data_IF_496998226128
#
_entry.id   IF_496998226128
#
_cell.length_a   1.000
_cell.length_b   1.000
_cell.length_c   1.000
_cell.angle_alpha   90.00
_cell.angle_beta   90.00
_cell.angle_gamma   90.00
#
_symmetry.space_group_name_H-M   'P 1'
#
loop_
_entity.id
_entity.type
_entity.pdbx_description
1 polymer ?
#
# COMPACT_ATOMS: atom_id res chain seq x y z
N UNK A 1 9.72 -6.31 -17.17
CA UNK A 1 10.46 -7.80 -17.31
C UNK A 1 9.30 -9.02 -16.80
N UNK A 2 8.99 -10.36 -16.98
CA UNK A 2 7.99 -11.28 -16.46
C UNK A 2 8.50 -11.38 -14.85
N UNK A 3 9.50 -11.53 -14.49
CA UNK A 3 9.57 -11.86 -13.28
C UNK A 3 9.25 -10.56 -12.23
N UNK A 4 9.30 -9.47 -12.44
CA UNK A 4 9.17 -8.05 -12.01
C UNK A 4 7.41 -7.98 -11.78
N UNK A 5 6.66 -8.14 -12.89
CA UNK A 5 5.64 -8.41 -12.45
C UNK A 5 4.55 -9.60 -11.93
N UNK A 6 5.70 -10.75 -11.68
CA UNK A 6 5.44 -12.01 -10.57
C UNK A 6 5.84 -10.82 -9.16
N UNK A 7 6.87 -10.45 -9.16
CA UNK A 7 7.11 -10.04 -7.82
C UNK A 7 6.12 -8.78 -7.15
N UNK A 8 5.70 -8.17 -8.40
CA UNK A 8 4.74 -7.10 -8.09
C UNK A 8 3.57 -7.43 -7.60
N UNK A 9 2.63 -8.84 -8.17
CA UNK A 9 1.42 -9.82 -8.14
C UNK A 9 1.58 -10.23 -6.50
N UNK A 10 2.70 -10.76 -6.50
CA UNK A 10 2.54 -11.39 -4.87
C UNK A 10 3.08 -10.33 -3.90
N UNK A 11 3.50 -9.27 -4.44
CA UNK A 11 3.31 -8.18 -2.95
C UNK A 11 1.84 -7.99 -2.85
N UNK A 12 1.69 -7.64 -3.77
CA UNK A 12 0.13 -7.41 -3.60
C UNK A 12 -0.86 -8.07 -2.82
N UNK A 13 -0.35 -9.56 -3.21
CA UNK A 13 -1.08 -10.68 -1.98
C UNK A 13 -0.66 -10.69 -1.05
N UNK A 14 0.57 -10.49 -0.89
CA UNK A 14 1.20 -10.37 0.10
C UNK A 14 0.85 -9.47 1.44
N UNK A 15 0.09 -8.15 0.92
CA UNK A 15 0.42 -6.86 1.31
C UNK A 15 -1.26 -6.98 1.58
N UNK A 16 -2.34 -7.85 1.27
CA UNK A 16 -3.45 -7.78 1.22
C UNK A 16 -4.24 -8.79 2.21
N UNK A 17 -5.34 -9.32 2.43
CA UNK A 17 -5.80 -10.28 3.24
C UNK A 17 -5.15 -11.29 3.01
N UNK A 18 -5.11 -12.13 2.21
CA UNK A 18 -4.56 -13.41 1.70
C UNK A 18 -3.18 -13.93 3.10
N UNK A 19 -2.64 -13.61 3.22
CA UNK A 19 -1.57 -13.57 4.44
C UNK A 19 -1.12 -12.79 5.05
N UNK A 20 -0.76 -13.19 6.45
CA UNK A 20 -0.44 -12.53 7.65
C UNK A 20 1.11 -12.21 8.17
N UNK A 21 1.54 -11.53 8.62
CA UNK A 21 2.68 -11.62 9.03
C UNK A 21 3.26 -12.99 9.81
N UNK A 22 4.12 -13.94 9.55
CA UNK A 22 4.48 -14.95 10.17
C UNK A 22 4.13 -16.18 9.32
N UNK A 23 2.88 -16.12 8.56
CA UNK A 23 2.37 -16.59 7.52
C UNK A 23 3.42 -17.87 6.46
N UNK A 24 3.25 -18.99 6.06
CA UNK A 24 4.38 -19.93 5.20
C UNK A 24 3.42 -19.72 4.04
N UNK A 25 4.43 -19.45 2.85
CA UNK A 25 4.23 -19.07 1.84
C UNK A 25 3.91 -20.37 0.86
N UNK A 26 3.06 -21.02 -0.13
CA UNK A 26 3.10 -21.92 -0.68
C UNK A 26 4.58 -21.92 -1.77
N UNK A 27 4.62 -23.42 -1.63
CA UNK A 27 6.08 -23.80 -2.23
C UNK A 27 6.38 -23.11 -3.38
N UNK A 28 7.65 -23.11 -3.95
CA UNK A 28 8.22 -22.62 -4.92
C UNK A 28 6.92 -23.32 -6.12
N UNK A 29 7.04 -24.76 -6.54
CA UNK A 29 6.51 -25.32 -7.51
C UNK A 29 5.08 -24.93 -7.00
N UNK A 30 4.16 -24.44 -6.46
CA UNK A 30 2.77 -24.58 -6.27
C UNK A 30 2.76 -23.01 -6.74
N UNK A 31 3.46 -21.66 -6.26
CA UNK A 31 3.22 -20.53 -7.04
C UNK A 31 3.71 -20.47 -8.45
N UNK A 32 4.78 -21.25 -8.80
CA UNK A 32 5.40 -20.82 -10.16
C UNK A 32 4.06 -21.57 -11.25
N UNK A 33 3.33 -22.82 -10.80
CA UNK A 33 2.11 -23.56 -11.41
C UNK A 33 0.90 -21.85 -11.16
N UNK A 34 0.73 -21.74 -10.51
CA UNK A 34 -0.47 -20.50 -9.86
C UNK A 34 -0.01 -19.32 -10.84
N UNK A 35 1.31 -18.79 -11.13
CA UNK A 35 1.44 -17.86 -11.81
C UNK A 35 2.05 -17.91 -13.61
N UNK A 36 1.90 -19.53 -13.62
CA UNK A 36 2.38 -20.05 -15.30
C UNK A 36 3.61 -19.62 -15.46
N UNK A 37 4.24 -19.91 -14.51
CA UNK A 37 5.82 -18.95 -14.66
C UNK A 37 6.98 -20.68 -15.14
N UNK A 38 7.85 -20.18 -15.22
CA UNK A 38 9.84 -21.11 -14.98
C UNK A 38 9.39 -20.94 -13.46
N UNK A 39 10.02 -21.67 -12.70
CA UNK A 39 11.06 -21.74 -11.20
C UNK A 39 11.62 -21.17 -11.72
N UNK A 40 12.45 -20.62 -11.97
CA UNK A 40 13.94 -19.87 -12.45
C UNK A 40 12.73 -18.21 -12.50
N UNK A 41 12.04 -17.68 -13.25
CA UNK A 41 11.41 -16.75 -13.01
C UNK A 41 10.23 -16.49 -11.53
N UNK A 42 10.19 -17.12 -11.11
CA UNK A 42 9.71 -17.41 -10.09
C UNK A 42 10.36 -16.87 -8.58
N UNK A 43 11.54 -17.56 -8.38
CA UNK A 43 12.70 -17.63 -8.11
C UNK A 43 13.28 -15.91 -7.94
N UNK A 44 13.35 -15.55 -9.27
CA UNK A 44 13.84 -14.13 -9.41
C UNK A 44 12.73 -12.82 -8.68
N UNK A 45 11.46 -13.70 -8.73
CA UNK A 45 10.91 -12.41 -7.82
C UNK A 45 10.75 -12.49 -6.64
N UNK A 46 10.80 -14.16 -6.27
CA UNK A 46 11.10 -13.84 -4.45
C UNK A 46 12.46 -13.31 -4.23
N UNK A 47 13.58 -13.36 -4.62
CA UNK A 47 14.59 -12.05 -4.55
C UNK A 47 14.24 -11.05 -4.46
N UNK A 48 13.66 -10.33 -5.03
CA UNK A 48 13.37 -9.41 -5.15
C UNK A 48 12.44 -8.97 -3.59
N UNK A 49 11.45 -9.95 -3.12
CA UNK A 49 10.48 -9.18 -2.24
C UNK A 49 11.82 -9.77 -1.07
N UNK A 50 12.45 -11.23 -0.97
CA UNK A 50 13.78 -11.14 -0.02
C UNK A 50 14.10 -10.16 -0.12
N UNK A 51 15.09 -9.56 -0.62
CA UNK A 51 16.03 -8.24 -0.78
C UNK A 51 15.28 -6.93 -0.17
N UNK A 52 13.68 -6.90 -0.36
CA UNK A 52 13.20 -6.18 0.21
C UNK A 52 12.33 -6.55 1.55
N UNK A 53 13.25 -7.35 1.85
CA UNK A 53 12.73 -7.95 3.97
C UNK A 53 11.42 -8.42 3.77
N UNK A 54 10.63 -8.57 2.91
CA UNK A 54 9.14 -8.66 2.99
C UNK A 54 8.76 -10.23 3.78
N UNK A 55 9.78 -11.13 2.65
CA UNK A 55 9.57 -12.39 3.14
C UNK A 55 11.08 -13.13 3.67
N UNK A 56 11.28 -14.05 4.54
CA UNK A 56 12.94 -14.88 4.89
C UNK A 56 12.26 -16.32 4.32
N UNK A 57 13.22 -16.70 3.72
CA UNK A 57 13.37 -18.13 3.25
C UNK A 57 14.50 -18.70 4.39
N UNK A 58 13.83 -19.79 4.92
CA UNK A 58 14.48 -20.73 5.82
C UNK A 58 15.18 -22.38 5.08
N UNK A 59 16.13 -22.32 5.00
CA UNK A 59 16.89 -24.21 4.43
C UNK A 59 15.80 -24.81 5.50
N UNK A 60 14.99 -25.78 3.95
CA UNK A 60 13.93 -26.80 4.44
C UNK A 60 13.03 -26.42 5.35
N UNK A 61 12.63 -24.95 5.43
CA UNK A 61 11.54 -24.86 6.27
C UNK A 61 10.80 -24.22 5.62
N UNK A 62 10.47 -23.39 4.48
CA UNK A 62 10.19 -22.99 3.87
C UNK A 62 10.23 -21.46 3.59
N UNK A 63 9.41 -20.48 2.86
CA UNK A 63 9.09 -19.21 2.71
C UNK A 63 8.02 -18.54 3.55
N UNK A 64 8.68 -17.37 4.59
CA UNK A 64 7.62 -17.04 5.58
C UNK A 64 7.54 -15.44 5.14
N UNK A 65 6.14 -14.84 5.06
CA UNK A 65 5.89 -13.64 5.23
C UNK A 65 6.79 -12.84 6.96
N UNK A 66 7.62 -12.39 6.24
CA UNK A 66 8.44 -11.23 7.33
C UNK A 66 7.87 -10.08 8.26
N UNK A 67 7.52 -8.95 7.06
CA UNK A 67 6.49 -8.32 6.68
C UNK A 67 5.62 -7.18 5.82
N UNK A 68 4.60 -6.77 5.66
CA UNK A 68 4.38 -6.34 4.62
C UNK A 68 5.04 -4.36 4.55
N UNK A 69 5.20 -4.93 3.56
CA UNK A 69 5.20 -3.55 2.88
C UNK A 69 3.83 -2.75 2.25
N UNK A 70 3.47 -2.40 3.40
CA UNK A 70 1.95 -0.88 3.15
C UNK A 70 2.97 -0.15 2.77
N UNK A 71 3.24 0.28 1.84
CA UNK A 71 3.27 1.28 0.80
C UNK A 71 2.53 1.72 0.37
N UNK A 72 1.32 2.51 0.41
CA UNK A 72 0.24 2.66 -0.05
C UNK A 72 0.75 3.62 -1.21
N UNK A 73 0.90 2.53 -2.55
CA UNK A 73 1.15 2.71 -3.79
C UNK A 73 -0.03 3.61 -4.45
N UNK A 74 0.62 5.04 -4.19
CA UNK A 74 -0.21 6.32 -5.33
C UNK A 74 1.35 5.75 -6.60
N UNK A 75 0.61 4.61 -6.88
CA UNK A 75 1.12 4.59 -8.19
C UNK A 75 -0.05 5.09 -9.41
N UNK A 76 0.37 6.23 -9.81
CA UNK A 76 -0.28 7.30 -10.79
C UNK A 76 -1.30 8.05 -10.08
N UNK A 77 -1.35 8.98 -10.65
CA UNK A 77 -2.26 10.48 -10.41
C UNK A 77 -3.73 10.19 -10.47
N UNK A 78 -4.15 8.77 -10.10
CA UNK A 78 -5.69 8.03 -10.61
C UNK A 78 -5.96 8.53 -8.53
N UNK A 79 -6.50 9.45 -8.59
CA UNK A 79 -7.30 9.67 -7.54
C UNK A 79 -7.88 8.22 -6.76
N UNK A 80 -8.41 7.82 -5.67
CA UNK A 80 -8.90 6.06 -5.55
C UNK A 80 -10.15 5.93 -6.34
N UNK A 81 -11.12 7.47 -6.77
CA UNK A 81 -12.13 7.69 -7.16
C UNK A 81 -11.77 6.82 -8.48
N UNK A 82 -10.90 7.04 -9.16
CA UNK A 82 -10.66 6.41 -10.79
C UNK A 82 -10.31 5.36 -10.76
N UNK A 83 -9.64 4.60 -9.59
CA UNK A 83 -9.29 3.00 -9.62
C UNK A 83 -10.74 2.05 -9.32
N UNK A 84 -11.47 2.68 -8.44
CA UNK A 84 -12.72 2.85 -8.39
C UNK A 84 -14.03 2.30 -9.29
N UNK A 85 -14.21 3.72 -9.96
CA UNK A 85 -14.58 3.45 -11.94
C UNK A 85 -14.08 2.48 -12.83
N UNK A 86 -12.78 2.26 -12.66
CA UNK A 86 -12.01 1.53 -13.21
C UNK A 86 -12.69 -0.24 -12.97
N UNK A 87 -12.79 -0.41 -11.91
CA UNK A 87 -12.78 -1.89 -11.53
C UNK A 87 -14.70 -2.21 -10.88
N UNK A 88 -15.31 -0.72 -11.31
CA UNK A 88 -17.16 -0.81 -11.18
C UNK A 88 -17.42 -1.03 -9.86
N UNK A 89 -16.47 -0.59 -9.49
CA UNK A 89 -17.12 -0.66 -8.00
C UNK A 89 -17.32 1.12 -7.63
N UNK A 90 -18.48 1.11 -6.60
CA UNK A 90 -18.72 2.25 -6.16
C UNK A 90 -18.11 2.96 -4.80
N UNK A 91 -17.35 3.89 -4.81
CA UNK A 91 -16.83 4.71 -3.55
C UNK A 91 -17.42 5.81 -3.79
N UNK A 92 -18.02 5.95 -2.25
CA UNK A 92 -18.19 7.34 -1.59
C UNK A 92 -17.35 7.44 -0.97
N UNK A 93 -17.04 8.58 -0.47
CA UNK A 93 -15.79 9.66 0.41
C UNK A 93 -17.12 10.38 1.30
N UNK A 94 -16.75 9.99 2.51
CA UNK A 94 -17.31 10.94 3.80
C UNK A 94 -15.96 11.29 4.34
N UNK A 95 -16.23 12.42 4.60
CA UNK A 95 -15.08 13.77 5.28
C UNK A 95 -15.48 13.47 6.34
N UNK A 96 -15.03 13.43 7.47
CA UNK A 96 -15.66 13.42 8.98
C UNK A 96 -14.49 14.43 9.58
N UNK A 97 -13.22 15.05 9.54
CA UNK A 97 -12.10 15.96 9.73
C UNK A 97 -12.19 16.62 8.81
N UNK A 98 -11.97 17.78 8.50
CA UNK A 98 -11.01 18.80 7.99
C UNK A 98 -10.76 20.25 8.74
N UNK A 99 -9.69 20.55 9.01
CA UNK A 99 -9.24 21.44 9.88
C UNK A 99 -8.08 21.67 9.31
N UNK A 100 -7.44 22.75 9.79
CA UNK A 100 -6.53 23.33 10.37
C UNK A 100 -5.35 23.73 10.89
N UNK A 101 -4.56 22.82 11.00
CA UNK A 101 -3.45 22.46 12.44
C UNK A 101 -1.90 22.99 12.20
N UNK A 102 -1.44 23.23 13.37
CA UNK A 102 -0.39 23.02 13.32
C UNK A 102 0.58 21.56 13.31
N UNK A 103 1.48 21.78 12.38
CA UNK A 103 2.36 20.87 12.37
C UNK A 103 3.18 20.15 13.61
N UNK A 104 3.13 18.77 13.86
CA UNK A 104 3.83 18.35 14.81
C UNK A 104 5.47 18.23 14.66
N UNK A 105 6.13 17.44 15.59
CA UNK A 105 8.01 17.26 14.78
C UNK A 105 7.85 15.85 13.73
N UNK A 106 6.34 15.40 13.80
CA UNK A 106 6.98 14.60 12.77
C UNK A 106 6.08 14.28 11.80
N UNK A 107 5.12 15.43 11.55
CA UNK A 107 4.33 15.87 10.41
C UNK A 107 5.31 16.82 9.88
N UNK A 108 6.09 17.91 10.21
CA UNK A 108 6.70 19.06 10.19
C UNK A 108 8.21 18.51 9.07
N UNK A 109 8.69 16.97 9.99
CA UNK A 109 9.94 16.40 9.36
C UNK A 109 9.37 15.49 8.38
N UNK A 110 7.95 15.00 7.84
CA UNK A 110 7.70 14.11 6.70
C UNK A 110 7.68 14.68 5.45
N UNK A 111 7.08 16.08 6.18
CA UNK A 111 7.01 17.06 4.65
C UNK A 111 7.82 17.87 4.29
N UNK A 112 8.92 17.99 5.22
CA UNK A 112 9.55 19.34 4.62
C UNK A 112 9.51 20.71 5.34
N UNK A 113 8.89 20.75 6.61
CA UNK A 113 8.21 22.63 7.09
C UNK A 113 9.16 22.39 8.13
N UNK A 114 8.30 23.83 8.68
CA UNK A 114 8.97 23.91 10.05
C UNK A 114 7.60 23.48 11.12
N UNK A 115 8.36 23.37 12.24
CA UNK A 115 7.18 23.00 13.28
C UNK A 115 6.31 23.87 13.50
N UNK A 116 4.63 23.43 13.67
CA UNK A 116 3.90 24.76 13.81
C UNK A 116 3.79 25.07 12.68
N UNK A 117 4.27 25.18 11.71
CA UNK A 117 3.59 25.44 10.41
C UNK A 117 2.26 24.62 9.98
N UNK A 118 1.33 25.71 9.75
CA UNK A 118 -0.23 25.31 9.24
C UNK A 118 -0.17 23.99 8.01
N UNK A 119 -0.86 23.20 8.67
CA UNK A 119 -0.57 22.36 8.04
C UNK A 119 -2.55 22.07 7.77
N UNK A 120 -3.43 21.54 6.51
CA UNK A 120 -4.64 20.95 6.64
C UNK A 120 -4.62 19.33 7.36
N UNK A 121 -5.33 19.22 8.45
CA UNK A 121 -5.85 17.82 8.31
C UNK A 121 -6.90 17.70 7.95
N UNK A 122 -7.28 16.24 7.29
CA UNK A 122 -8.54 15.41 6.73
C UNK A 122 -8.39 13.94 7.14
N UNK A 123 -9.49 13.52 7.62
CA UNK A 123 -10.04 12.49 7.91
C UNK A 123 -11.00 11.90 6.81
N UNK A 124 -11.00 11.34 5.98
CA UNK A 124 -12.09 10.56 5.36
C UNK A 124 -12.04 9.32 5.20
N UNK A 125 -13.63 8.35 5.73
CA UNK A 125 -14.41 7.05 5.46
C UNK A 125 -14.39 7.02 4.44
N UNK A 126 -13.46 5.69 3.69
CA UNK A 126 -14.30 5.41 2.51
C UNK A 126 -15.04 4.04 2.51
N UNK A 127 -16.03 4.42 1.72
CA UNK A 127 -17.02 3.31 1.36
C UNK A 127 -17.07 2.37 0.37
N UNK A 128 -16.76 1.19 0.22
CA UNK A 128 -16.60 0.64 -1.07
C UNK A 128 -17.49 -0.36 -1.29
N UNK A 129 -18.45 -0.26 -2.45
CA UNK A 129 -19.80 -1.38 -2.53
C UNK A 129 -20.43 -1.75 -1.20
N UNK A 130 -21.02 -0.22 -0.29
CA UNK A 130 -21.67 -0.13 0.53
C UNK A 130 -21.10 -0.64 2.19
N UNK A 131 -19.45 -0.92 2.14
CA UNK A 131 -18.73 -1.42 3.19
C UNK A 131 -17.83 -0.54 3.68
N UNK A 132 -17.55 -0.17 4.50
CA UNK A 132 -16.29 0.55 5.26
C UNK A 132 -15.30 -0.30 4.92
N UNK A 133 -14.31 0.40 4.31
CA UNK A 133 -13.08 -0.24 3.51
C UNK A 133 -11.69 0.60 4.11
N UNK A 134 -12.15 1.75 4.00
CA UNK A 134 -10.51 2.29 4.40
C UNK A 134 -10.94 3.60 5.69
N UNK A 135 -10.48 4.09 6.78
CA UNK A 135 -10.02 5.51 7.17
C UNK A 135 -8.96 6.34 7.07
N UNK A 136 -9.11 7.00 6.41
CA UNK A 136 -7.50 7.66 6.16
C UNK A 136 -7.43 8.98 6.64
N UNK A 137 -5.96 9.32 6.72
CA UNK A 137 -5.73 10.80 7.30
C UNK A 137 -4.41 11.28 6.70
N UNK A 138 -4.77 12.53 6.33
CA UNK A 138 -3.63 13.42 5.29
C UNK A 138 -3.73 14.52 5.67
N UNK A 139 -2.12 14.53 5.73
CA UNK A 139 -1.85 15.93 6.62
C UNK A 139 -1.31 16.58 5.24
N UNK A 140 -1.34 17.79 4.62
CA UNK A 140 -1.02 18.80 2.94
C UNK A 140 -0.51 20.39 3.87
N UNK A 141 0.84 20.66 3.42
CA UNK A 141 1.32 21.88 3.57
C UNK A 141 -0.17 23.06 3.28
N UNK A 142 -0.25 23.74 4.25
CA UNK A 142 -1.29 25.01 3.54
C UNK A 142 0.00 26.19 2.99
N UNK A 143 0.57 26.22 3.17
CA UNK A 143 1.72 27.28 2.46
C UNK A 143 2.01 26.70 0.91
N UNK A 144 1.94 25.30 0.69
CA UNK A 144 2.14 24.95 -0.70
C UNK A 144 0.50 24.73 -1.45
N UNK A 145 -0.59 24.66 -0.47
CA UNK A 145 -2.07 24.42 -1.38
C UNK A 145 -3.00 25.77 -0.66
N UNK A 146 -2.74 26.66 -0.85
CA UNK A 146 -3.65 27.85 -0.04
C UNK A 146 -4.78 27.83 -0.34
N UNK A 147 -5.35 27.61 -1.50
CA UNK A 147 -6.96 27.39 -2.06
C UNK A 147 -7.58 25.40 -2.02
N UNK A 148 -6.84 24.99 -0.96
CA UNK A 148 -7.35 23.62 -0.79
C UNK A 148 -9.15 23.49 -0.01
N UNK A 149 -9.94 23.24 -1.09
CA UNK A 149 -11.42 23.18 -0.59
C UNK A 149 -11.52 21.60 -0.65
N UNK A 150 -12.82 21.11 0.35
CA UNK A 150 -13.05 19.65 -0.06
C UNK A 150 -14.41 19.29 0.48
#
# INVERSE_FOLDING_TARGET
>A
MVFQDIARKLKDNINGYTYNVGDLLPTEIQLSQTYNVSRNTLRKALDILEKEGMIERKHGAGTYVRRKSFIAHVEHMNCLSEIAKNSGKEIVSQIMRFEVQGATHLISRELNITENEPVYYIKRLRIIDNKLAQLEETWLSVGRFPELTV
#
